data_IF_419598110504
#
_entry.id   IF_419598110504
#
_cell.length_a   1.000
_cell.length_b   1.000
_cell.length_c   1.000
_cell.angle_alpha   90.00
_cell.angle_beta   90.00
_cell.angle_gamma   90.00
#
_symmetry.space_group_name_H-M   'P 1'
#
loop_
_entity.id
_entity.type
_entity.pdbx_description
1 polymer ?
#
# COMPACT_ATOMS: atom_id res chain seq x y z
N UNK A 1 17.59 -1.06 -26.09
CA UNK A 1 17.20 -1.53 -25.01
C UNK A 1 16.92 -0.57 -24.28
N UNK A 2 15.23 -0.27 -23.61
CA UNK A 2 14.95 0.73 -22.96
C UNK A 2 15.67 0.85 -21.27
N UNK A 3 16.44 1.80 -21.48
CA UNK A 3 17.07 2.08 -19.67
C UNK A 3 16.17 2.42 -18.51
N UNK A 4 16.04 0.80 -18.02
CA UNK A 4 15.11 0.97 -16.51
C UNK A 4 15.26 2.13 -15.82
N UNK A 5 14.45 2.94 -15.73
CA UNK A 5 14.79 4.22 -15.12
C UNK A 5 15.25 4.35 -13.77
N UNK A 6 16.23 4.71 -12.90
CA UNK A 6 16.50 4.48 -11.27
C UNK A 6 15.17 4.36 -10.62
N UNK A 7 13.91 4.85 -10.87
CA UNK A 7 12.80 5.05 -10.15
C UNK A 7 11.93 3.85 -10.89
N UNK A 8 12.10 2.58 -11.19
CA UNK A 8 11.74 1.70 -11.69
C UNK A 8 11.82 0.45 -11.00
N UNK A 9 11.53 -0.03 -9.80
CA UNK A 9 12.01 -0.96 -9.26
C UNK A 9 10.97 -1.89 -8.78
N UNK A 10 11.00 -3.25 -8.46
CA UNK A 10 10.15 -4.21 -7.93
C UNK A 10 9.80 -3.97 -6.84
N UNK A 11 10.06 -3.75 -5.83
CA UNK A 11 9.35 -2.89 -4.45
C UNK A 11 9.98 -1.85 -3.93
N UNK A 12 9.59 -1.09 -2.83
CA UNK A 12 10.32 0.24 -2.99
C UNK A 12 10.46 0.34 -1.15
N UNK A 13 11.46 0.47 -0.23
CA UNK A 13 11.51 0.91 1.47
C UNK A 13 12.07 1.94 1.44
N UNK A 14 11.45 2.92 1.75
CA UNK A 14 11.94 4.13 1.70
C UNK A 14 11.57 4.30 3.64
N UNK A 15 12.80 4.52 4.26
CA UNK A 15 12.77 5.11 5.59
C UNK A 15 12.76 6.26 5.88
N UNK A 16 12.35 7.43 6.72
CA UNK A 16 12.56 8.48 7.11
C UNK A 16 12.34 8.72 8.39
N UNK A 17 12.36 9.49 9.63
CA UNK A 17 12.45 10.08 10.79
C UNK A 17 11.22 9.96 11.23
N UNK A 18 10.11 10.29 10.39
CA UNK A 18 8.46 9.80 10.84
C UNK A 18 7.78 8.81 10.36
N UNK A 19 8.20 8.63 9.01
CA UNK A 19 7.44 7.27 8.38
C UNK A 19 8.44 6.32 7.93
N UNK A 20 7.65 5.08 7.60
CA UNK A 20 7.92 4.00 6.65
C UNK A 20 7.48 3.72 5.60
N UNK A 21 7.59 3.85 4.38
CA UNK A 21 6.87 3.99 3.21
C UNK A 21 7.38 2.60 2.27
N UNK A 22 6.76 2.01 2.13
CA UNK A 22 6.42 0.46 1.27
C UNK A 22 5.58 0.00 0.67
N UNK A 23 6.06 -1.04 -0.32
CA UNK A 23 5.29 -1.77 -1.35
C UNK A 23 4.58 -2.84 -0.29
N UNK A 24 3.28 -2.84 -0.14
CA UNK A 24 2.99 -3.69 0.24
C UNK A 24 2.86 -5.24 0.08
N UNK A 25 2.65 -6.66 1.20
CA UNK A 25 3.26 -7.66 0.60
C UNK A 25 1.87 -8.30 1.19
N UNK A 26 1.51 -9.55 1.06
CA UNK A 26 0.62 -10.15 1.47
C UNK A 26 0.03 -10.31 3.04
N UNK A 27 0.56 -10.21 3.73
CA UNK A 27 0.88 -10.20 5.22
C UNK A 27 0.36 -9.07 5.74
N UNK A 28 0.20 -7.69 4.63
CA UNK A 28 -0.02 -6.06 5.25
C UNK A 28 -1.84 -6.61 4.99
N UNK A 29 -2.58 -7.71 4.59
CA UNK A 29 -4.22 -7.58 4.23
C UNK A 29 -5.01 -7.62 5.42
N UNK A 30 -4.13 -7.53 6.55
CA UNK A 30 -5.22 -7.61 7.84
C UNK A 30 -5.35 -6.09 8.10
N UNK A 31 -4.36 -5.33 7.96
CA UNK A 31 -4.00 -3.92 8.29
C UNK A 31 -4.25 -2.90 7.47
N UNK A 32 -4.43 -3.16 6.42
CA UNK A 32 -5.30 -2.60 5.03
C UNK A 32 -6.67 -2.44 5.52
N UNK A 33 -6.35 -3.68 5.44
CA UNK A 33 -8.44 -4.40 6.06
C UNK A 33 -9.34 -3.44 6.75
N UNK A 34 -8.27 -3.57 8.21
CA UNK A 34 -8.95 -2.43 9.07
C UNK A 34 -8.83 -1.12 8.76
N UNK A 35 -7.88 -0.63 7.67
CA UNK A 35 -7.82 0.98 8.08
C UNK A 35 -8.47 1.39 6.65
N UNK A 36 -9.05 0.58 5.87
CA UNK A 36 -9.99 0.98 4.84
C UNK A 36 -11.64 0.36 5.42
N UNK A 37 -11.84 0.07 6.71
CA UNK A 37 -13.06 -0.54 6.85
C UNK A 37 -12.73 0.44 8.59
N UNK A 38 -12.24 1.36 8.94
CA UNK A 38 -12.61 2.07 9.51
C UNK A 38 -12.88 3.83 8.88
N UNK A 39 -14.25 4.19 9.64
CA UNK A 39 -14.94 5.44 9.37
C UNK A 39 -13.76 6.80 9.62
N UNK A 40 -12.98 6.75 10.63
CA UNK A 40 -12.59 8.01 10.84
C UNK A 40 -11.03 8.15 10.02
N UNK A 41 -10.73 7.20 8.94
CA UNK A 41 -9.44 6.71 8.20
C UNK A 41 -10.09 7.25 7.16
N UNK A 42 -11.39 7.52 6.77
CA UNK A 42 -12.08 7.53 5.33
C UNK A 42 -13.22 8.87 5.75
N UNK A 43 -12.74 9.79 5.89
CA UNK A 43 -14.00 11.00 6.55
C UNK A 43 -14.84 11.75 5.29
N UNK A 44 -14.40 11.43 4.38
CA UNK A 44 -14.79 11.53 2.87
C UNK A 44 -15.18 11.10 2.14
N UNK A 45 -15.43 9.49 2.25
CA UNK A 45 -15.82 8.96 1.30
C UNK A 45 -16.27 7.41 2.17
N UNK A 46 -17.60 6.69 2.02
CA UNK A 46 -17.93 5.53 2.46
C UNK A 46 -16.96 4.62 2.43
N UNK A 47 -16.51 3.83 3.66
CA UNK A 47 -16.17 2.86 4.10
C UNK A 47 -16.56 1.50 3.20
N UNK A 48 -15.75 0.74 2.73
CA UNK A 48 -15.87 -0.60 2.50
C UNK A 48 -16.07 -1.47 3.24
N UNK A 49 -17.55 -2.45 3.60
CA UNK A 49 -18.23 -3.47 4.33
C UNK A 49 -17.94 -4.34 4.20
N UNK A 50 -17.66 -5.07 2.97
CA UNK A 50 -17.57 -6.20 2.67
C UNK A 50 -16.33 -6.90 2.25
N UNK A 51 -15.20 -6.55 2.81
CA UNK A 51 -13.71 -6.94 3.13
C UNK A 51 -13.26 -7.93 3.97
N UNK A 52 -12.56 -8.95 3.35
CA UNK A 52 -11.91 -9.83 3.86
C UNK A 52 -10.35 -9.76 3.77
N UNK A 53 -9.84 -10.38 5.16
CA UNK A 53 -8.51 -10.12 4.40
C UNK A 53 -8.17 -11.00 3.40
N UNK A 54 -8.49 -12.20 3.12
CA UNK A 54 -8.31 -13.18 2.23
C UNK A 54 -8.49 -12.22 0.21
N UNK A 55 -9.67 -11.55 0.78
CA UNK A 55 -10.11 -10.36 -0.67
C UNK A 55 -8.91 -8.87 -0.68
N UNK A 56 -7.92 -9.04 0.56
CA UNK A 56 -7.44 -7.69 0.76
C UNK A 56 -6.30 -8.45 0.23
N UNK A 57 -5.63 -9.41 0.38
CA UNK A 57 -4.47 -10.24 -0.26
C UNK A 57 -4.54 -10.24 -1.58
N UNK A 58 -5.52 -10.67 -2.40
CA UNK A 58 -5.82 -10.93 -3.34
C UNK A 58 -5.89 -9.94 -4.17
N UNK A 59 -6.11 -8.40 -4.00
CA UNK A 59 -6.12 -7.38 -4.43
C UNK A 59 -4.81 -6.69 -3.60
N UNK A 60 -3.87 -6.94 -3.11
CA UNK A 60 -2.59 -6.49 -2.66
C UNK A 60 -1.66 -7.38 -4.08
N UNK A 61 -1.68 -8.60 -4.13
CA UNK A 61 -1.48 -9.39 -5.71
C UNK A 61 -1.77 -8.93 -7.00
N UNK A 62 -2.45 -8.47 -6.96
CA UNK A 62 -3.69 -8.39 -7.99
C UNK A 62 -2.74 -6.80 -8.66
N UNK A 63 -3.12 -6.11 -7.37
CA UNK A 63 -2.33 -4.46 -7.74
C UNK A 63 -0.46 -4.68 -7.98
N UNK A 64 0.31 -5.62 -7.46
CA UNK A 64 1.69 -5.75 -7.70
C UNK A 64 1.44 -6.78 -9.11
N UNK A 65 0.61 -7.41 -9.92
CA UNK A 65 0.69 -7.66 -11.14
C UNK A 65 0.33 -6.28 -12.35
N UNK A 66 -0.52 -5.92 -11.90
CA UNK A 66 -1.18 -4.20 -12.60
C UNK A 66 -0.28 -3.18 -12.65
N UNK A 67 0.65 -2.82 -11.68
CA UNK A 67 1.46 -1.65 -11.68
C UNK A 67 2.81 -2.16 -11.23
N UNK A 68 3.56 -1.34 -12.05
CA UNK A 68 4.76 -1.54 -12.04
C UNK A 68 5.58 -1.37 -10.74
N UNK A 69 4.91 -1.21 -9.71
CA UNK A 69 5.57 -0.96 -8.53
C UNK A 69 4.28 -1.02 -7.04
N UNK A 70 3.19 -1.56 -7.31
CA UNK A 70 2.34 -2.29 -6.36
C UNK A 70 1.70 -1.24 -6.13
N UNK A 71 1.01 -1.15 -4.54
CA UNK A 71 0.48 -0.56 -3.54
C UNK A 71 1.41 -0.56 -2.61
N UNK A 72 1.70 1.08 -2.15
CA UNK A 72 2.58 1.75 -1.04
C UNK A 72 1.62 1.73 0.11
N UNK A 73 2.06 1.25 1.33
CA UNK A 73 1.79 1.57 3.11
C UNK A 73 2.63 2.76 3.30
N UNK A 74 1.96 3.26 4.05
CA UNK A 74 2.64 4.12 5.26
C UNK A 74 2.79 3.88 6.73
N UNK A 75 3.76 3.61 7.17
CA UNK A 75 3.72 2.74 8.88
C UNK A 75 4.69 3.60 9.82
N UNK A 76 4.26 4.10 11.27
CA UNK A 76 4.80 4.85 12.31
C UNK A 76 5.83 3.77 12.42
N UNK A 77 7.39 4.28 12.31
CA UNK A 77 8.80 3.54 12.92
C UNK A 77 8.40 3.42 13.84
N UNK A 78 7.96 3.76 15.20
CA UNK A 78 7.80 3.31 16.19
C UNK A 78 6.77 2.35 16.93
N UNK A 79 5.54 2.08 16.02
CA UNK A 79 4.55 0.88 16.52
C UNK A 79 4.40 0.45 15.39
N UNK A 80 4.95 0.32 13.96
CA UNK A 80 4.51 -0.55 13.09
C UNK A 80 3.12 0.07 12.99
N UNK A 81 2.37 0.79 13.20
CA UNK A 81 0.68 0.67 12.78
C UNK A 81 0.99 1.61 12.06
N UNK A 82 0.00 0.74 10.76
CA UNK A 82 -0.24 1.36 9.04
C UNK A 82 -1.03 2.89 9.61
N UNK A 83 -1.09 4.19 8.81
CA UNK A 83 -1.36 5.26 8.89
C UNK A 83 -1.83 5.97 7.30
N UNK A 84 -1.92 5.27 6.58
CA UNK A 84 -1.85 5.39 5.14
C UNK A 84 -1.48 4.94 4.07
N UNK A 85 -2.60 4.65 2.95
CA UNK A 85 -1.84 3.62 2.16
C UNK A 85 -1.80 4.40 0.71
N UNK A 86 -1.46 4.19 -0.47
CA UNK A 86 -1.98 4.70 -1.84
C UNK A 86 -0.95 3.98 -2.93
N UNK A 87 -1.67 4.53 -4.07
CA UNK A 87 -0.18 3.51 -5.30
C UNK A 87 0.17 5.13 -6.08
N UNK A 88 1.20 4.91 -6.91
CA UNK A 88 1.77 6.22 -7.69
C UNK A 88 1.93 5.50 -9.09
N UNK A 89 1.59 6.19 -10.20
CA UNK A 89 2.15 5.77 -11.03
C UNK A 89 2.53 7.07 -12.14
N UNK A 90 3.85 6.57 -12.25
CA UNK A 90 4.97 7.11 -13.59
C UNK A 90 4.56 7.15 -14.77
N UNK A 91 3.67 7.83 -15.60
CA UNK A 91 3.34 7.40 -17.06
C UNK A 91 5.15 8.39 -17.42
N UNK A 92 5.65 7.19 -18.10
CA UNK A 92 7.05 7.16 -19.25
C UNK A 92 6.32 7.72 -20.28
#
# INVERSE_FOLDING_TARGET
MATLSPFARDAYEIHSPRLIIRTAVGTDAEGIRDFITNRDNNPHTPTESDVTPESMRNRIEKWQELTSNGIQIITLPSTGELIGYGGYNYLM
#
